data_IF_670117262671
#
_entry.id   IF_670117262671
#
_cell.length_a   1.000
_cell.length_b   1.000
_cell.length_c   1.000
_cell.angle_alpha   90.00
_cell.angle_beta   90.00
_cell.angle_gamma   90.00
#
_symmetry.space_group_name_H-M   'P 1'
#
loop_
_entity.id
_entity.type
_entity.pdbx_description
1 polymer ?
#
# COMPACT_ATOMS: atom_id res chain seq x y z
N UNK A 1 7.84 0.03 -14.06
CA UNK A 1 7.89 -0.93 -12.54
C UNK A 1 9.51 -1.81 -13.37
N UNK A 2 9.85 -1.65 -12.56
CA UNK A 2 11.41 -2.43 -12.64
C UNK A 2 11.43 -3.54 -11.81
N UNK A 3 11.90 -4.43 -12.93
CA UNK A 3 11.72 -6.07 -12.63
C UNK A 3 13.30 -6.30 -11.87
N UNK A 4 12.66 -7.31 -10.94
CA UNK A 4 13.61 -7.99 -9.91
C UNK A 4 14.91 -8.39 -10.30
N UNK A 5 14.73 -8.89 -11.95
CA UNK A 5 16.32 -9.41 -12.11
C UNK A 5 17.03 -8.19 -12.65
N UNK A 6 16.70 -6.56 -13.27
CA UNK A 6 17.24 -5.18 -13.15
C UNK A 6 17.75 -4.94 -11.74
N UNK A 7 16.99 -5.00 -10.97
CA UNK A 7 17.61 -4.67 -9.57
C UNK A 7 18.29 -5.68 -8.88
N UNK A 8 18.82 -6.51 -9.40
CA UNK A 8 19.61 -7.44 -8.93
C UNK A 8 21.01 -7.66 -9.75
N UNK A 9 20.90 -6.76 -11.16
CA UNK A 9 22.21 -6.60 -11.88
C UNK A 9 22.56 -5.46 -11.39
N UNK A 10 21.64 -4.56 -11.30
CA UNK A 10 22.10 -3.11 -10.48
C UNK A 10 23.16 -3.34 -9.17
N UNK A 11 22.64 -3.95 -8.29
CA UNK A 11 23.36 -4.43 -7.24
C UNK A 11 24.57 -4.88 -7.47
N UNK A 12 24.78 -6.40 -7.98
CA UNK A 12 25.56 -7.11 -8.64
C UNK A 12 26.91 -6.23 -8.77
N UNK A 13 26.43 -4.95 -10.19
CA UNK A 13 27.26 -4.13 -10.51
C UNK A 13 28.07 -3.37 -9.74
N UNK A 14 27.52 -2.89 -8.90
CA UNK A 14 27.71 -1.75 -7.84
C UNK A 14 28.23 -2.61 -6.58
N UNK A 15 27.71 -3.46 -5.80
CA UNK A 15 28.58 -4.42 -4.88
C UNK A 15 30.08 -5.03 -5.23
N UNK A 16 29.29 -5.88 -6.00
CA UNK A 16 30.76 -6.94 -7.05
C UNK A 16 31.10 -6.67 -8.13
N UNK A 17 30.98 -5.27 -8.50
CA UNK A 17 32.11 -5.17 -9.53
C UNK A 17 32.51 -4.09 -9.57
N UNK A 18 32.58 -3.05 -8.43
CA UNK A 18 32.66 -2.03 -8.16
C UNK A 18 32.67 -0.97 -9.48
N UNK A 19 31.89 -1.13 -10.00
CA UNK A 19 31.26 0.07 -11.25
C UNK A 19 30.55 1.06 -10.72
N UNK A 20 30.87 2.45 -11.05
CA UNK A 20 30.32 3.61 -10.74
C UNK A 20 29.03 3.84 -11.24
N UNK A 21 28.10 4.34 -10.01
CA UNK A 21 27.15 4.64 -10.43
C UNK A 21 26.40 5.56 -11.83
N UNK A 22 27.29 6.43 -12.19
CA UNK A 22 27.23 6.99 -13.55
C UNK A 22 27.34 6.05 -14.74
N UNK A 23 28.04 4.80 -14.83
CA UNK A 23 27.95 3.72 -15.53
C UNK A 23 26.93 2.56 -15.70
N UNK A 24 26.32 2.79 -14.91
CA UNK A 24 25.01 1.93 -13.83
C UNK A 24 23.89 2.63 -14.78
N UNK A 25 23.78 4.34 -14.65
CA UNK A 25 22.62 5.15 -15.20
C UNK A 25 22.93 5.27 -16.55
N UNK A 26 23.78 4.90 -17.41
CA UNK A 26 24.28 5.10 -18.64
C UNK A 26 24.08 3.72 -19.56
N UNK A 27 23.97 2.74 -18.75
CA UNK A 27 23.48 1.37 -19.00
C UNK A 27 22.03 0.77 -18.98
N UNK A 28 21.47 1.65 -17.78
CA UNK A 28 20.42 1.16 -17.62
C UNK A 28 19.12 1.93 -18.11
N UNK A 29 19.70 3.17 -18.40
CA UNK A 29 18.16 4.69 -18.92
C UNK A 29 17.76 4.51 -17.68
N UNK A 30 18.45 4.44 -16.19
CA UNK A 30 17.60 4.90 -15.08
C UNK A 30 18.31 6.48 -14.70
N UNK A 31 17.59 6.88 -14.04
CA UNK A 31 17.59 8.34 -13.44
C UNK A 31 18.89 8.21 -12.76
N UNK A 32 19.46 8.80 -11.90
CA UNK A 32 20.89 8.48 -10.61
C UNK A 32 20.20 8.30 -9.98
N UNK A 33 19.21 9.35 -9.31
CA UNK A 33 18.19 9.24 -8.27
C UNK A 33 17.69 7.99 -7.88
N UNK A 34 17.03 7.31 -9.00
CA UNK A 34 16.63 5.53 -9.51
C UNK A 34 17.54 5.24 -8.59
N UNK A 35 18.35 4.90 -9.26
CA UNK A 35 20.09 4.04 -8.90
C UNK A 35 20.26 3.98 -7.50
N UNK A 36 20.89 5.49 -7.26
CA UNK A 36 20.95 5.68 -5.84
C UNK A 36 19.74 5.09 -4.74
N UNK A 37 18.63 5.58 -4.67
CA UNK A 37 17.29 4.63 -3.95
C UNK A 37 17.19 3.10 -4.24
N UNK A 38 17.46 2.70 -4.87
CA UNK A 38 17.50 0.93 -5.16
C UNK A 38 18.78 0.57 -4.36
N UNK A 39 19.94 1.00 -4.16
CA UNK A 39 21.20 0.58 -3.50
C UNK A 39 20.97 1.25 -2.46
N UNK A 40 20.23 1.82 -1.78
CA UNK A 40 20.03 2.34 -0.13
C UNK A 40 19.21 1.64 0.29
N UNK A 41 17.77 1.00 -0.60
CA UNK A 41 16.48 1.29 0.42
C UNK A 41 17.05 -0.91 0.46
N UNK A 42 17.89 -1.46 0.34
CA UNK A 42 17.67 -2.81 0.67
C UNK A 42 16.83 -4.07 0.12
N UNK A 43 15.69 -3.31 -0.33
CA UNK A 43 14.56 -4.13 -0.72
C UNK A 43 14.43 -4.79 -1.96
N UNK A 44 14.20 -6.35 -2.29
CA UNK A 44 14.81 -6.90 -3.48
C UNK A 44 13.68 -6.90 -4.06
N UNK A 45 12.38 -6.34 -4.09
CA UNK A 45 10.83 -5.83 -4.50
C UNK A 45 10.62 -4.44 -4.51
N UNK A 46 10.20 -4.01 -5.59
CA UNK A 46 9.86 -2.37 -5.97
C UNK A 46 8.43 -2.48 -5.60
N UNK A 47 7.92 -2.71 -4.41
CA UNK A 47 6.58 -2.51 -3.98
C UNK A 47 5.92 -0.84 -3.55
N UNK A 48 5.09 -0.56 -4.77
CA UNK A 48 4.50 0.67 -4.42
C UNK A 48 3.75 0.26 -2.61
N UNK A 49 4.02 1.57 -1.95
CA UNK A 49 3.39 1.89 -0.83
C UNK A 49 1.76 1.18 -0.70
N UNK A 50 0.78 0.85 0.03
CA UNK A 50 -0.58 0.73 -0.56
C UNK A 50 -0.80 2.09 -0.38
N UNK A 51 -1.91 2.51 -1.22
CA UNK A 51 -2.43 3.38 -0.82
C UNK A 51 -3.51 3.47 -0.16
N UNK A 52 -3.12 4.14 1.03
CA UNK A 52 -4.16 5.25 2.22
C UNK A 52 -4.97 6.30 1.44
N UNK A 53 -5.98 6.21 0.73
CA UNK A 53 -6.79 7.03 0.00
C UNK A 53 -7.53 7.51 1.59
N UNK A 54 -7.90 8.60 2.14
CA UNK A 54 -8.82 8.81 3.44
C UNK A 54 -10.03 8.75 2.88
N UNK A 55 -10.84 7.76 3.37
CA UNK A 55 -11.98 7.20 3.10
C UNK A 55 -13.22 8.34 3.45
N UNK A 56 -14.73 8.24 2.91
CA UNK A 56 -15.27 9.05 4.13
C UNK A 56 -15.87 8.33 5.52
N UNK A 57 -15.65 7.21 5.40
CA UNK A 57 -16.05 6.45 6.08
C UNK A 57 -14.86 6.32 7.49
N UNK A 58 -14.37 6.53 6.85
CA UNK A 58 -12.77 6.08 8.11
C UNK A 58 -12.90 6.87 9.49
N UNK A 59 -13.75 8.10 9.61
CA UNK A 59 -14.60 8.36 10.49
C UNK A 59 -15.22 7.63 11.70
N UNK A 60 -15.94 6.72 10.49
CA UNK A 60 -16.88 6.39 11.36
C UNK A 60 -16.36 4.64 11.49
N UNK A 61 -15.47 4.25 11.10
CA UNK A 61 -15.16 2.94 11.59
C UNK A 61 -15.27 2.02 12.55
N UNK A 62 -15.05 2.95 13.40
CA UNK A 62 -15.04 2.28 14.63
C UNK A 62 -16.65 1.92 15.49
N UNK A 63 -17.59 2.71 14.98
CA UNK A 63 -18.78 3.00 14.85
C UNK A 63 -19.80 1.75 13.92
N UNK A 64 -19.11 1.59 12.90
CA UNK A 64 -20.13 0.44 11.72
C UNK A 64 -19.65 -0.72 12.03
N UNK A 65 -18.04 -1.08 12.90
CA UNK A 65 -17.75 -1.97 13.57
C UNK A 65 -18.44 -2.51 14.28
N UNK A 66 -18.72 -1.54 15.12
CA UNK A 66 -19.77 -2.10 16.66
C UNK A 66 -21.27 -2.30 16.19
N UNK A 67 -21.49 -1.51 15.44
CA UNK A 67 -23.09 -1.80 14.98
C UNK A 67 -23.11 -3.22 14.17
N UNK A 68 -22.17 -4.13 13.13
CA UNK A 68 -22.25 -4.88 12.33
C UNK A 68 -21.80 -5.88 13.60
N UNK A 69 -20.98 -6.14 14.51
CA UNK A 69 -20.69 -6.96 15.52
C UNK A 69 -22.18 -7.13 16.45
N UNK A 70 -22.80 -5.95 16.81
CA UNK A 70 -24.45 -6.08 18.06
C UNK A 70 -25.34 -7.05 16.78
N UNK A 71 -24.99 -6.68 15.68
CA UNK A 71 -26.35 -6.97 14.68
C UNK A 71 -26.36 -8.64 14.19
N UNK A 72 -24.61 -8.85 13.80
CA UNK A 72 -24.33 -10.30 14.20
C UNK A 72 -24.66 -11.28 15.03
N UNK A 73 -25.21 -10.43 16.28
CA UNK A 73 -25.30 -11.43 17.25
C UNK A 73 -26.77 -11.18 17.88
N UNK A 74 -27.57 -10.46 17.07
CA UNK A 74 -28.81 -10.24 17.27
C UNK A 74 -29.52 -11.83 16.36
N UNK A 75 -30.96 -12.04 17.00
CA UNK A 75 -32.02 -12.81 16.32
C UNK A 75 -32.52 -12.40 14.72
N UNK A 76 -32.62 -13.24 13.92
CA UNK A 76 -32.85 -12.79 12.57
C UNK A 76 -34.10 -12.48 12.53
N UNK A 77 -34.88 -11.99 13.38
CA UNK A 77 -36.30 -11.24 13.34
C UNK A 77 -36.07 -10.44 13.97
N UNK A 78 -35.03 -9.63 14.97
CA UNK A 78 -34.77 -8.44 15.26
C UNK A 78 -33.45 -7.55 14.84
N UNK A 79 -32.51 -8.72 13.65
CA UNK A 79 -31.62 -8.08 13.38
C UNK A 79 -32.18 -6.60 12.25
N UNK A 80 -31.59 -5.40 12.76
CA UNK A 80 -31.55 -4.33 11.45
C UNK A 80 -31.02 -4.39 10.63
N UNK A 81 -31.76 -4.03 9.47
CA UNK A 81 -31.47 -4.23 7.61
C UNK A 81 -30.25 -3.00 7.30
N UNK A 82 -29.61 -3.85 6.54
CA UNK A 82 -28.53 -2.41 6.50
C UNK A 82 -29.00 -1.36 5.60
N UNK A 83 -30.23 -0.62 5.44
CA UNK A 83 -30.98 0.34 4.81
C UNK A 83 -31.05 0.96 6.07
N UNK A 84 -31.59 0.25 7.30
CA UNK A 84 -31.54 1.21 8.58
C UNK A 84 -30.25 1.42 9.21
N UNK A 85 -29.27 1.01 9.25
CA UNK A 85 -27.93 1.62 9.87
C UNK A 85 -27.45 2.43 8.59
N UNK A 86 -27.75 2.39 7.53
CA UNK A 86 -27.33 3.56 6.22
C UNK A 86 -28.08 4.85 6.96
N UNK A 87 -29.39 4.86 7.00
CA UNK A 87 -29.63 6.01 7.97
C UNK A 87 -29.86 6.36 9.24
N UNK A 88 -29.32 5.43 10.27
CA UNK A 88 -28.63 5.64 11.60
C UNK A 88 -27.43 6.52 11.29
N UNK A 89 -26.42 6.19 10.52
CA UNK A 89 -25.07 6.62 9.58
C UNK A 89 -25.64 8.19 8.88
N UNK A 90 -26.45 8.40 8.29
CA UNK A 90 -26.81 9.43 7.82
C UNK A 90 -27.07 10.22 9.20
N UNK A 91 -27.64 9.98 9.79
CA UNK A 91 -27.83 11.17 11.06
C UNK A 91 -27.12 11.38 12.09
N UNK A 92 -25.64 10.74 12.23
CA UNK A 92 -24.26 11.48 12.70
C UNK A 92 -23.27 12.12 11.85
N UNK A 93 -23.89 12.37 10.37
CA UNK A 93 -23.25 12.97 9.08
C UNK A 93 -23.04 13.05 8.00
#
# INVERSE_FOLDING_TARGET
>A
MIDVALLSAIRRWHFRKGMPIREITRRTGLSRNTVRKYLASGVVEPRYPKRNSPSKLDEYEQTLTNWLFRESKRHRKQRRTIRQLHRDLMQLG
#
